data_IF_221358788040
#
_entry.id   IF_221358788040
#
_cell.length_a   1.000
_cell.length_b   1.000
_cell.length_c   1.000
_cell.angle_alpha   90.00
_cell.angle_beta   90.00
_cell.angle_gamma   90.00
#
_symmetry.space_group_name_H-M   'P 1'
#
loop_
_entity.id
_entity.type
_entity.pdbx_description
1 polymer ?
#
# COMPACT_ATOMS: atom_id res chain seq x y z
N UNK A 1 -4.74 10.04 9.41
CA UNK A 1 -4.23 8.38 8.19
C UNK A 1 -5.04 9.39 7.31
N UNK A 2 -4.80 9.11 5.75
CA UNK A 2 -4.73 9.76 4.37
C UNK A 2 -5.81 8.82 3.82
N UNK A 3 -7.07 9.73 3.39
CA UNK A 3 -8.31 9.25 2.75
C UNK A 3 -9.56 8.26 3.88
N UNK A 4 -9.19 8.83 4.88
CA UNK A 4 -10.46 8.02 6.04
C UNK A 4 -11.46 8.08 5.88
N UNK A 5 -12.68 6.80 5.83
CA UNK A 5 -14.09 7.32 5.28
C UNK A 5 -14.49 8.37 6.60
N UNK A 6 -15.54 9.06 6.28
CA UNK A 6 -16.78 9.47 6.83
C UNK A 6 -17.04 8.53 8.46
N UNK A 7 -17.05 9.66 9.29
CA UNK A 7 -17.48 8.65 10.58
C UNK A 7 -18.61 7.83 10.75
N UNK A 8 -19.62 8.71 10.00
CA UNK A 8 -20.60 7.83 10.03
C UNK A 8 -20.55 5.76 8.76
N UNK A 9 -19.47 5.98 7.86
CA UNK A 9 -18.97 4.79 7.53
C UNK A 9 -18.15 4.12 8.09
N UNK A 10 -17.64 4.27 9.08
CA UNK A 10 -16.46 4.05 9.84
C UNK A 10 -17.32 3.13 10.82
N UNK A 11 -18.52 4.02 11.57
CA UNK A 11 -19.08 3.59 12.75
C UNK A 11 -20.09 2.10 11.68
N UNK A 12 -20.88 1.93 10.60
CA UNK A 12 -21.04 0.90 9.91
C UNK A 12 -20.50 0.04 9.60
N UNK A 13 -19.28 0.24 9.39
CA UNK A 13 -18.23 -0.72 8.83
C UNK A 13 -17.56 -1.29 10.57
N UNK A 14 -17.61 -0.72 11.66
CA UNK A 14 -17.56 -1.13 12.60
C UNK A 14 -18.69 -2.17 13.54
N UNK A 15 -19.95 -2.13 13.30
CA UNK A 15 -21.01 -2.22 13.71
C UNK A 15 -20.91 -3.69 12.56
N UNK A 16 -20.63 -4.17 11.38
CA UNK A 16 -20.95 -4.87 10.75
C UNK A 16 -19.68 -5.69 10.87
N UNK A 17 -18.62 -5.57 11.28
CA UNK A 17 -17.54 -6.20 12.00
C UNK A 17 -18.09 -7.46 12.70
N UNK A 18 -18.74 -6.63 14.07
CA UNK A 18 -19.33 -7.26 15.35
C UNK A 18 -20.07 -8.18 14.93
N UNK A 19 -21.02 -7.91 13.76
CA UNK A 19 -22.25 -8.79 13.49
C UNK A 19 -21.05 -10.05 12.55
N UNK A 20 -20.13 -9.93 11.80
CA UNK A 20 -19.80 -10.83 11.24
C UNK A 20 -18.44 -11.46 12.26
N UNK A 21 -18.59 -11.56 13.92
CA UNK A 21 -17.69 -12.14 15.02
C UNK A 21 -16.73 -11.83 15.37
N UNK A 22 -16.38 -10.16 15.00
CA UNK A 22 -15.35 -9.60 15.31
C UNK A 22 -15.30 -9.51 16.53
N UNK A 23 -14.46 -9.25 17.72
CA UNK A 23 -14.76 -9.23 19.49
C UNK A 23 -15.02 -7.43 19.24
N UNK A 24 -15.73 -7.30 19.93
CA UNK A 24 -16.64 -5.46 20.22
C UNK A 24 -15.43 -4.95 20.55
N UNK A 25 -14.40 -5.47 21.67
CA UNK A 25 -13.70 -4.74 22.86
C UNK A 25 -12.61 -4.37 21.84
N UNK A 26 -12.29 -5.38 21.09
CA UNK A 26 -11.20 -4.92 20.19
C UNK A 26 -11.60 -4.15 19.16
N UNK A 27 -12.63 -4.08 18.28
CA UNK A 27 -13.63 -3.18 17.00
C UNK A 27 -13.50 -1.73 17.51
N UNK A 28 -14.03 -1.34 18.98
CA UNK A 28 -13.59 -0.17 20.04
C UNK A 28 -12.46 0.47 20.16
N UNK A 29 -11.48 0.02 20.22
CA UNK A 29 -10.18 0.53 20.40
C UNK A 29 -10.00 1.13 18.55
N UNK A 30 -10.06 0.04 17.95
CA UNK A 30 -9.36 0.35 16.23
C UNK A 30 -10.25 1.87 15.94
N UNK A 31 -10.23 2.70 16.48
CA UNK A 31 -10.80 4.04 16.02
C UNK A 31 -10.56 4.44 15.08
N UNK A 32 -11.23 5.81 14.35
CA UNK A 32 -10.86 6.82 13.60
C UNK A 32 -10.12 5.48 12.30
N UNK A 33 -10.63 4.81 11.84
CA UNK A 33 -10.39 3.79 11.14
C UNK A 33 -8.46 3.46 10.61
N UNK A 34 -8.23 3.59 11.98
CA UNK A 34 -6.72 2.79 12.32
C UNK A 34 -6.82 1.54 13.05
N UNK A 35 -6.87 0.56 12.21
CA UNK A 35 -6.83 -0.98 12.01
C UNK A 35 -5.41 -1.80 11.97
N UNK A 36 -4.46 -0.97 11.92
CA UNK A 36 -3.49 -1.53 11.90
C UNK A 36 -2.54 -1.90 13.60
N UNK A 37 -2.03 -3.20 13.59
CA UNK A 37 -1.30 -3.30 14.19
C UNK A 37 0.01 -3.91 14.75
N UNK A 38 0.75 -4.47 15.56
CA UNK A 38 1.86 -5.18 15.24
C UNK A 38 2.11 -5.87 16.84
N UNK A 39 2.68 -7.15 17.01
CA UNK A 39 2.68 -8.27 17.98
C UNK A 39 4.68 -8.60 18.02
N UNK A 40 4.97 -7.93 19.29
CA UNK A 40 6.54 -8.57 19.64
C UNK A 40 6.24 -9.66 20.53
N UNK A 41 7.32 -10.60 19.91
CA UNK A 41 7.83 -11.40 20.99
C UNK A 41 9.12 -11.49 21.15
N UNK A 42 10.14 -11.19 22.70
CA UNK A 42 11.22 -10.73 22.93
C UNK A 42 12.06 -12.27 23.48
N UNK A 43 13.15 -12.52 22.91
CA UNK A 43 13.95 -14.17 23.18
C UNK A 43 14.85 -13.39 24.47
N UNK A 44 15.70 -12.66 24.08
CA UNK A 44 16.25 -12.36 24.74
C UNK A 44 16.67 -10.29 24.91
N UNK A 45 17.60 -9.48 25.47
CA UNK A 45 17.83 -8.41 25.46
C UNK A 45 19.43 -7.77 24.89
N UNK A 46 19.97 -8.70 24.28
CA UNK A 46 21.14 -8.55 22.53
C UNK A 46 20.60 -9.92 21.47
N UNK A 47 20.56 -9.06 20.49
CA UNK A 47 20.83 -9.76 19.00
C UNK A 47 19.79 -8.78 18.36
N UNK A 48 19.58 -9.39 17.26
CA UNK A 48 18.67 -8.56 16.19
C UNK A 48 17.40 -8.22 16.44
N UNK A 49 16.65 -7.08 16.25
CA UNK A 49 14.89 -7.28 16.02
C UNK A 49 14.16 -7.74 14.45
N UNK A 50 14.05 -8.31 14.41
CA UNK A 50 13.60 -8.78 13.18
C UNK A 50 12.25 -8.01 12.70
N UNK A 51 11.63 -7.71 11.48
CA UNK A 51 9.97 -7.44 11.43
C UNK A 51 9.89 -8.32 10.26
N UNK A 52 8.27 -8.81 10.20
CA UNK A 52 7.94 -8.85 9.27
C UNK A 52 6.52 -8.20 9.05
N UNK A 53 6.59 -7.78 7.58
CA UNK A 53 5.15 -6.91 7.48
C UNK A 53 4.37 -7.86 6.50
N UNK A 54 2.96 -7.65 6.93
CA UNK A 54 1.67 -8.25 6.12
C UNK A 54 0.80 -7.55 6.05
N UNK A 55 0.55 -7.11 4.71
CA UNK A 55 -0.60 -6.36 4.51
C UNK A 55 -2.12 -7.06 4.67
N UNK A 56 -3.23 -6.29 5.07
CA UNK A 56 -4.56 -6.91 5.64
C UNK A 56 -5.86 -6.42 4.85
N UNK A 57 -5.27 -5.74 3.48
CA UNK A 57 -6.89 -4.91 3.21
C UNK A 57 -6.87 -5.69 1.84
N UNK A 58 -8.43 -5.13 1.77
CA UNK A 58 -9.00 -5.98 0.28
C UNK A 58 -9.21 -4.71 -0.25
N UNK A 59 -9.38 -5.38 -1.80
CA UNK A 59 -9.95 -4.23 -2.87
C UNK A 59 -11.08 -4.03 -3.00
N UNK A 60 -11.69 -2.67 -3.60
CA UNK A 60 -12.83 -1.96 -4.18
C UNK A 60 -13.09 -2.74 -5.11
N UNK A 61 -12.95 -4.31 -5.32
CA UNK A 61 -13.94 -5.00 -6.24
C UNK A 61 -14.60 -6.18 -5.78
N UNK A 62 -15.90 -6.27 -6.64
CA UNK A 62 -16.97 -7.50 -6.42
C UNK A 62 -16.72 -8.55 -6.98
N UNK A 63 -16.18 -9.71 -6.35
CA UNK A 63 -16.06 -10.92 -6.68
C UNK A 63 -16.85 -11.06 -7.17
N UNK A 64 -16.95 -12.30 -8.40
CA UNK A 64 -17.64 -12.87 -9.78
C UNK A 64 -18.45 -13.55 -8.46
N UNK A 65 -19.89 -13.63 -9.47
CA UNK A 65 -20.79 -14.84 -9.21
C UNK A 65 -21.24 -15.94 -9.75
N UNK A 66 -20.08 -16.08 -10.68
CA UNK A 66 -20.12 -17.05 -11.93
C UNK A 66 -19.97 -18.60 -10.66
N UNK A 67 -20.94 -19.71 -10.96
CA UNK A 67 -20.62 -20.67 -10.19
C UNK A 67 -19.51 -21.97 -10.66
N UNK A 68 -18.53 -21.28 -11.48
CA UNK A 68 -17.70 -22.03 -11.81
C UNK A 68 -16.20 -21.67 -10.73
N UNK A 69 -16.51 -20.31 -10.33
CA UNK A 69 -15.54 -19.93 -9.98
C UNK A 69 -15.21 -20.38 -8.41
N UNK A 70 -14.16 -21.11 -7.82
CA UNK A 70 -13.72 -21.88 -6.87
C UNK A 70 -14.06 -21.28 -5.33
N UNK A 71 -14.12 -20.58 -5.17
CA UNK A 71 -14.42 -19.82 -4.07
C UNK A 71 -15.92 -19.78 -3.96
N UNK A 72 -16.84 -19.29 -4.81
CA UNK A 72 -18.53 -19.24 -5.06
C UNK A 72 -18.82 -21.34 -4.81
N UNK A 73 -17.93 -21.51 -5.38
CA UNK A 73 -18.42 -23.38 -5.36
C UNK A 73 -18.33 -23.99 -3.97
N UNK A 74 -17.02 -23.18 -3.52
CA UNK A 74 -16.64 -24.15 -2.35
C UNK A 74 -17.28 -23.14 -0.92
N UNK A 75 -17.66 -22.10 -1.65
CA UNK A 75 -18.64 -21.20 0.17
C UNK A 75 -17.59 -20.52 0.53
N UNK A 76 -16.49 -19.86 0.00
CA UNK A 76 -15.33 -19.35 0.84
C UNK A 76 -15.50 -17.72 0.10
N UNK A 77 -15.90 -17.30 -0.98
CA UNK A 77 -16.41 -16.21 -1.28
C UNK A 77 -16.62 -15.06 -0.88
N UNK A 78 -15.95 -13.83 -1.26
CA UNK A 78 -16.38 -12.32 -0.17
C UNK A 78 -18.06 -12.24 0.10
N UNK A 79 -18.42 -12.32 1.81
CA UNK A 79 -19.72 -11.75 2.07
C UNK A 79 -19.83 -10.45 1.91
N UNK A 80 -18.39 -9.55 1.63
CA UNK A 80 -19.14 -8.07 1.81
C UNK A 80 -18.91 -7.83 -0.02
N UNK A 81 -20.36 -7.15 -0.44
CA UNK A 81 -20.13 -7.08 -1.81
C UNK A 81 -19.26 -5.52 -1.97
N UNK A 82 -19.01 -5.85 -2.85
CA UNK A 82 -17.50 -4.18 -3.66
C UNK A 82 -16.78 -4.58 -2.68
N UNK A 83 -16.08 -5.43 -2.36
CA UNK A 83 -14.61 -5.88 -1.54
C UNK A 83 -14.33 -7.14 -1.79
N UNK A 84 -13.42 -7.98 -2.37
CA UNK A 84 -12.14 -8.86 -1.91
C UNK A 84 -10.99 -8.53 -1.75
N UNK A 85 -10.85 -9.47 -1.03
CA UNK A 85 -8.99 -9.82 -1.23
C UNK A 85 -8.45 -10.06 -2.81
N UNK A 86 -8.34 -9.36 -3.86
CA UNK A 86 -8.27 -9.79 -5.14
C UNK A 86 -5.91 -9.13 -5.14
N UNK A 87 -5.74 -9.36 -3.98
CA UNK A 87 -4.35 -9.15 -4.50
C UNK A 87 -3.91 -10.17 -3.31
N UNK A 88 -4.44 -11.39 -2.44
CA UNK A 88 -4.01 -12.10 -1.59
C UNK A 88 -3.84 -11.69 -0.29
N UNK A 89 -4.20 -10.51 -0.09
CA UNK A 89 -3.88 -10.16 1.71
C UNK A 89 -4.15 -10.97 2.42
N UNK A 90 -5.16 -11.46 2.40
CA UNK A 90 -6.01 -12.97 3.24
C UNK A 90 -5.08 -13.92 3.45
N UNK A 91 -4.58 -14.42 2.67
CA UNK A 91 -3.46 -14.87 2.34
C UNK A 91 -1.61 -14.50 3.16
N UNK A 92 -1.70 -12.76 2.83
CA UNK A 92 -0.51 -12.60 3.92
C UNK A 92 -0.66 -12.54 5.21
N UNK A 93 -1.85 -11.71 6.09
CA UNK A 93 -2.53 -12.48 7.27
C UNK A 93 -2.07 -14.15 7.64
N UNK A 94 -2.94 -14.85 6.94
CA UNK A 94 -2.56 -16.35 7.12
C UNK A 94 -0.98 -17.13 7.37
N UNK A 95 -0.44 -16.50 6.70
CA UNK A 95 1.49 -16.36 6.54
C UNK A 95 1.55 -15.54 7.50
N UNK A 96 1.41 -14.48 8.18
CA UNK A 96 2.24 -13.86 9.32
C UNK A 96 1.23 -13.95 10.65
N UNK A 97 0.12 -15.42 10.81
CA UNK A 97 -0.38 -15.37 12.06
C UNK A 97 0.43 -17.19 12.02
N UNK A 98 0.35 -18.00 10.87
CA UNK A 98 1.26 -19.26 11.10
C UNK A 98 2.87 -19.20 11.43
N UNK A 99 3.54 -18.09 10.60
CA UNK A 99 4.69 -17.74 11.14
C UNK A 99 5.05 -17.48 12.73
N UNK A 100 3.86 -16.28 13.40
CA UNK A 100 4.34 -16.52 14.74
C UNK A 100 4.18 -17.48 15.49
N UNK A 101 2.72 -18.55 15.63
CA UNK A 101 3.00 -19.58 15.65
C UNK A 101 4.24 -20.62 15.81
N UNK A 102 4.94 -20.32 14.77
CA UNK A 102 5.89 -21.45 14.31
C UNK A 102 7.49 -20.68 15.32
N UNK A 103 7.26 -19.80 15.04
CA UNK A 103 8.46 -18.52 15.83
C UNK A 103 8.36 -18.74 17.20
N UNK A 104 7.01 -18.89 17.49
CA UNK A 104 6.75 -18.79 19.42
C UNK A 104 6.58 -20.33 20.00
N UNK A 105 7.01 -21.14 18.91
CA UNK A 105 7.43 -23.00 19.95
C UNK A 105 8.96 -23.19 19.41
N UNK A 106 9.32 -22.60 18.72
CA UNK A 106 10.98 -22.57 18.40
C UNK A 106 12.01 -21.60 19.26
N UNK A 107 11.25 -20.68 20.29
CA UNK A 107 11.34 -19.22 20.65
C UNK A 107 12.35 -19.84 21.68
N UNK A 108 13.02 -20.78 22.49
CA UNK A 108 13.85 -20.96 23.48
C UNK A 108 15.14 -21.67 22.22
N UNK A 109 15.28 -21.58 21.02
CA UNK A 109 16.96 -21.48 19.78
C UNK A 109 16.97 -20.29 19.64
N UNK A 110 15.98 -19.15 19.81
CA UNK A 110 16.41 -17.68 19.32
C UNK A 110 16.92 -16.45 20.42
N UNK A 111 17.49 -15.37 19.96
CA UNK A 111 18.00 -14.42 20.23
C UNK A 111 17.41 -13.27 19.79
N UNK A 112 17.58 -11.96 20.98
CA UNK A 112 16.89 -10.61 19.83
C UNK A 112 15.17 -10.48 20.09
N UNK A 113 14.57 -9.99 18.97
CA UNK A 113 13.08 -9.97 19.40
C UNK A 113 12.85 -10.34 17.99
N UNK A 114 11.22 -10.15 17.63
CA UNK A 114 10.86 -10.26 16.55
C UNK A 114 9.42 -9.26 16.44
N UNK A 115 9.04 -8.59 15.66
CA UNK A 115 7.86 -8.23 15.56
C UNK A 115 7.19 -8.48 14.42
N UNK A 116 5.50 -8.81 14.33
CA UNK A 116 5.13 -9.05 13.13
C UNK A 116 3.98 -7.85 13.21
N UNK A 117 3.97 -7.66 12.14
CA UNK A 117 3.63 -6.32 10.88
C UNK A 117 1.82 -6.21 10.59
N UNK A 118 1.09 -6.19 11.41
CA UNK A 118 -0.29 -5.89 10.28
C UNK A 118 -0.40 -5.25 10.03
N UNK A 119 -0.99 -4.40 8.43
CA UNK A 119 -0.88 -3.58 7.89
C UNK A 119 -1.68 -3.41 7.25
N UNK A 120 -2.85 -1.83 7.01
CA UNK A 120 -4.20 -1.97 6.82
C UNK A 120 -3.87 -0.79 5.49
N UNK A 121 -4.92 -0.75 4.31
CA UNK A 121 -4.82 0.05 3.24
C UNK A 121 -3.64 0.00 2.75
N UNK A 122 -2.88 -0.85 1.72
CA UNK A 122 -2.13 -1.50 1.02
C UNK A 122 -2.06 -0.66 -0.26
N UNK A 123 -3.52 -0.76 -0.39
CA UNK A 123 -4.01 -0.60 -1.85
C UNK A 123 -3.51 0.62 -2.23
N UNK A 124 -4.19 1.61 -1.37
CA UNK A 124 -4.11 2.82 -1.45
C UNK A 124 -2.74 3.80 -1.24
N UNK A 125 -2.08 3.12 -0.79
CA UNK A 125 -0.59 3.41 -0.32
C UNK A 125 -0.77 4.56 0.45
N UNK A 126 -1.71 3.92 2.02
CA UNK A 126 -2.18 5.12 3.10
C UNK A 126 -2.28 4.39 4.36
N UNK A 127 -1.06 3.35 4.61
CA UNK A 127 -1.05 2.28 5.40
C UNK A 127 -0.11 2.22 6.40
N UNK A 128 1.47 2.43 5.34
CA UNK A 128 2.84 2.82 6.03
C UNK A 128 2.54 3.76 6.40
N UNK A 129 2.52 4.91 6.18
CA UNK A 129 3.16 6.01 6.95
C UNK A 129 2.59 6.48 8.72
N UNK A 130 1.03 5.90 8.69
CA UNK A 130 0.50 5.99 9.77
C UNK A 130 1.07 5.45 10.53
N UNK A 131 1.36 3.97 10.73
CA UNK A 131 1.92 2.60 11.13
C UNK A 131 3.75 3.44 11.56
N UNK A 132 4.49 4.04 10.20
CA UNK A 132 5.57 4.24 10.96
C UNK A 132 5.20 5.68 12.14
N UNK A 133 4.61 6.33 12.13
CA UNK A 133 4.40 7.74 12.98
C UNK A 133 3.79 7.04 14.07
N UNK A 134 3.35 5.88 14.22
CA UNK A 134 3.06 4.95 15.85
C UNK A 134 4.09 4.51 16.27
N UNK A 135 5.44 4.36 15.60
CA UNK A 135 6.74 3.68 15.52
C UNK A 135 6.66 2.36 15.58
N UNK A 136 5.96 1.93 14.40
CA UNK A 136 6.01 0.16 14.24
C UNK A 136 7.20 0.16 13.69
N UNK A 137 8.55 1.08 13.56
CA UNK A 137 10.00 0.90 12.77
C UNK A 137 10.76 1.27 13.88
N UNK A 138 10.31 1.18 15.10
CA UNK A 138 11.09 1.61 16.43
C UNK A 138 11.82 0.61 16.67
N UNK A 139 13.77 -0.02 16.95
CA UNK A 139 14.51 -0.44 16.86
C UNK A 139 14.46 -1.84 16.14
N UNK A 140 13.70 -2.20 15.05
CA UNK A 140 14.24 -2.77 13.75
C UNK A 140 15.14 -2.74 13.35
N UNK A 141 15.95 -3.86 13.53
CA UNK A 141 17.31 -3.97 12.50
C UNK A 141 17.17 -4.96 11.22
N UNK A 142 15.63 -5.60 11.49
CA UNK A 142 15.74 -6.23 9.86
C UNK A 142 14.84 -6.08 9.45
N UNK A 143 14.22 -5.90 8.41
CA UNK A 143 12.58 -6.18 8.07
C UNK A 143 12.38 -7.33 6.79
N UNK A 144 11.74 -7.76 6.70
CA UNK A 144 10.82 -8.55 5.25
C UNK A 144 9.49 -8.28 5.62
N UNK A 145 9.27 -7.94 4.09
CA UNK A 145 7.80 -7.46 3.53
C UNK A 145 7.79 -8.82 2.43
N UNK A 146 6.71 -9.56 2.71
CA UNK A 146 6.07 -10.73 1.73
C UNK A 146 5.16 -10.49 0.96
N UNK A 147 4.77 -10.52 -0.69
CA UNK A 147 3.61 -10.44 -1.30
C UNK A 147 3.62 -12.00 -1.93
N UNK A 148 2.59 -12.86 -2.14
CA UNK A 148 2.35 -13.90 -2.57
C UNK A 148 1.96 -13.70 -5.04
N UNK A 149 2.71 -14.17 -5.41
CA UNK A 149 2.53 -13.93 -7.15
C UNK A 149 2.80 -13.12 -7.09
N UNK A 150 3.13 -11.88 -7.59
CA UNK A 150 3.29 -10.64 -8.74
C UNK A 150 4.35 -10.83 -9.85
N UNK A 151 5.32 -10.63 -9.80
CA UNK A 151 6.13 -10.95 -11.13
C UNK A 151 7.13 -12.47 -10.37
N UNK A 152 6.06 -13.41 -9.45
CA UNK A 152 6.59 -15.06 -9.18
C UNK A 152 5.40 -15.61 -10.03
N UNK A 153 5.29 -15.72 -10.95
CA UNK A 153 4.22 -15.94 -11.69
C UNK A 153 3.74 -18.14 -11.51
N UNK A 154 4.75 -18.43 -10.79
CA UNK A 154 4.66 -20.26 -10.76
C UNK A 154 4.76 -20.17 -9.40
N UNK A 155 4.19 -21.52 -8.74
CA UNK A 155 4.55 -21.92 -7.37
C UNK A 155 6.28 -22.13 -7.12
N UNK A 156 6.47 -22.88 -8.17
CA UNK A 156 7.57 -22.78 -7.99
C UNK A 156 9.37 -21.64 -8.22
N UNK A 157 8.50 -20.74 -8.22
CA UNK A 157 9.34 -19.62 -8.90
C UNK A 157 9.41 -18.37 -7.24
N UNK A 158 10.75 -18.04 -6.33
CA UNK A 158 10.61 -17.34 -5.69
C UNK A 158 11.67 -16.47 -6.05
N UNK A 159 11.13 -14.86 -5.89
CA UNK A 159 12.05 -13.85 -5.77
C UNK A 159 12.52 -13.31 -4.14
N UNK A 160 13.74 -13.07 -4.25
CA UNK A 160 14.43 -12.65 -3.12
C UNK A 160 14.20 -11.56 -2.51
N UNK A 161 14.32 -11.06 -3.55
CA UNK A 161 14.71 -8.94 -3.16
C UNK A 161 13.70 -8.42 -4.44
N UNK A 162 13.72 -7.08 -4.12
CA UNK A 162 12.33 -5.89 -5.59
C UNK A 162 13.33 -4.40 -4.94
N UNK A 163 13.93 -4.43 -6.14
CA UNK A 163 14.46 -2.86 -6.26
C UNK A 163 13.62 -2.05 -7.15
N UNK A 164 13.73 -0.53 -7.23
CA UNK A 164 12.90 -0.16 -7.82
C UNK A 164 11.28 0.26 -7.51
N UNK A 165 11.33 0.71 -6.36
CA UNK A 165 10.03 0.83 -6.01
C UNK A 165 9.62 1.96 -6.41
N UNK A 166 8.32 2.62 -6.83
CA UNK A 166 8.39 4.00 -6.88
C UNK A 166 7.80 4.80 -6.23
N UNK A 167 8.67 5.98 -5.76
CA UNK A 167 8.21 6.76 -4.66
C UNK A 167 6.60 7.87 -5.49
N UNK A 168 5.47 7.63 -4.80
CA UNK A 168 4.25 8.10 -5.35
C UNK A 168 3.76 9.15 -4.13
N UNK A 169 2.86 10.04 -4.75
CA UNK A 169 2.09 10.65 -3.95
C UNK A 169 0.57 11.37 -4.72
N UNK A 170 -0.41 10.68 -3.70
CA UNK A 170 -1.67 11.24 -4.42
C UNK A 170 -2.35 12.02 -3.88
N UNK A 171 -3.03 12.95 -4.64
CA UNK A 171 -3.33 14.16 -4.29
C UNK A 171 -4.98 14.72 -4.65
N UNK A 172 -5.73 15.06 -3.32
CA UNK A 172 -7.09 15.36 -3.76
C UNK A 172 -7.26 17.12 -4.02
N UNK A 173 -7.47 17.52 -4.74
CA UNK A 173 -7.32 19.03 -5.16
C UNK A 173 -8.30 19.91 -5.40
N UNK A 174 -9.00 20.98 -4.27
CA UNK A 174 -10.03 21.41 -4.44
C UNK A 174 -10.22 22.73 -4.69
N UNK A 175 -10.37 23.50 -5.77
CA UNK A 175 -10.37 24.79 -6.25
C UNK A 175 -12.19 24.93 -5.52
N UNK A 176 -11.72 26.48 -4.82
CA UNK A 176 -13.18 27.19 -4.36
C UNK A 176 -13.05 28.44 -4.97
N UNK A 177 -14.14 28.82 -5.73
CA UNK A 177 -14.53 30.10 -6.64
C UNK A 177 -15.62 30.72 -5.84
N UNK A 178 -16.51 31.63 -6.80
CA UNK A 178 -17.76 32.26 -6.25
C UNK A 178 -18.93 32.19 -7.64
N UNK A 179 -20.03 31.54 -7.22
CA UNK A 179 -21.10 31.59 -8.53
C UNK A 179 -21.60 32.90 -8.90
N UNK A 180 -22.09 32.92 -10.00
CA UNK A 180 -23.14 34.10 -10.39
C UNK A 180 -23.63 33.38 -11.94
N UNK A 181 -24.49 34.40 -12.15
CA UNK A 181 -25.63 34.09 -13.43
C UNK A 181 -24.14 34.33 -14.44
N UNK A 182 -23.88 33.30 -15.40
CA UNK A 182 -22.74 33.48 -16.69
C UNK A 182 -23.36 34.72 -17.44
N UNK A 183 -24.82 34.73 -17.26
CA UNK A 183 -24.99 36.09 -18.86
C UNK A 183 -25.67 37.26 -18.10
N UNK A 184 -25.34 37.28 -17.24
CA UNK A 184 -26.68 38.79 -16.22
C UNK A 184 -25.14 39.39 -15.78
N UNK A 185 -24.07 38.81 -14.78
CA UNK A 185 -23.33 39.05 -14.03
C UNK A 185 -22.20 38.48 -14.01
N UNK A 186 -21.66 38.35 -14.86
CA UNK A 186 -20.57 37.11 -15.09
C UNK A 186 -19.31 37.75 -14.13
N UNK A 187 -18.84 39.11 -14.00
CA UNK A 187 -17.95 39.89 -13.75
C UNK A 187 -17.54 39.00 -12.00
N UNK A 188 -19.00 39.39 -11.64
CA UNK A 188 -19.47 38.81 -9.74
C UNK A 188 -18.98 37.59 -9.67
N UNK A 189 -18.72 36.41 -11.08
CA UNK A 189 -17.90 35.21 -10.65
C UNK A 189 -16.58 35.04 -10.55
N UNK A 190 -15.94 33.83 -9.80
CA UNK A 190 -15.05 33.53 -9.63
C UNK A 190 -14.79 31.30 -10.06
N UNK A 191 -14.00 31.29 -11.71
CA UNK A 191 -14.40 30.19 -12.17
C UNK A 191 -13.62 28.97 -12.17
N UNK A 192 -14.38 28.46 -10.94
CA UNK A 192 -13.55 27.37 -10.20
C UNK A 192 -13.34 26.18 -11.07
N UNK A 193 -13.77 26.20 -12.22
CA UNK A 193 -14.15 24.89 -13.69
C UNK A 193 -12.68 25.70 -14.35
N UNK A 194 -12.39 26.72 -14.53
CA UNK A 194 -11.08 27.11 -15.03
C UNK A 194 -9.38 27.14 -14.83
N UNK A 195 -10.10 27.18 -13.22
CA UNK A 195 -8.84 27.21 -12.50
C UNK A 195 -8.13 25.94 -12.50
N UNK A 196 -9.57 24.48 -12.37
CA UNK A 196 -9.07 23.04 -12.78
C UNK A 196 -8.56 23.48 -13.56
N UNK A 197 -9.06 23.54 -14.75
CA UNK A 197 -8.80 23.11 -16.61
C UNK A 197 -7.51 23.89 -16.76
N UNK A 198 -7.19 25.05 -15.99
CA UNK A 198 -5.24 25.75 -15.69
C UNK A 198 -4.87 24.39 -15.36
N UNK A 199 -5.01 24.07 -14.22
CA UNK A 199 -4.44 23.37 -13.42
C UNK A 199 -3.74 21.92 -14.06
N UNK A 200 -5.02 20.98 -14.58
CA UNK A 200 -4.52 20.05 -15.38
C UNK A 200 -3.71 20.24 -16.49
N UNK A 201 -4.30 20.94 -17.79
CA UNK A 201 -2.78 21.17 -18.49
C UNK A 201 -1.60 21.46 -18.19
N UNK A 202 -1.41 22.45 -17.42
CA UNK A 202 -0.20 22.93 -16.54
C UNK A 202 0.89 22.09 -16.32
N UNK A 203 0.12 20.55 -15.51
CA UNK A 203 0.28 19.72 -14.76
C UNK A 203 0.65 18.99 -15.79
N UNK A 204 0.27 18.42 -16.65
CA UNK A 204 0.71 17.65 -17.36
C UNK A 204 2.46 17.86 -18.37
N UNK A 205 2.07 19.64 -18.18
CA UNK A 205 3.28 19.95 -19.18
C UNK A 205 4.63 20.00 -18.15
N UNK A 206 4.62 19.34 -17.13
CA UNK A 206 5.68 19.74 -16.06
C UNK A 206 6.59 18.94 -16.42
N UNK A 207 8.15 19.72 -16.58
CA UNK A 207 8.96 18.95 -17.40
C UNK A 207 9.75 17.99 -16.41
N UNK A 208 9.74 16.70 -17.32
CA UNK A 208 10.67 15.72 -16.84
C UNK A 208 11.91 16.17 -16.30
N UNK A 209 12.65 15.22 -15.39
CA UNK A 209 13.82 15.34 -15.04
C UNK A 209 14.56 14.61 -15.70
N UNK A 210 15.84 15.25 -15.41
CA UNK A 210 17.07 14.41 -16.70
C UNK A 210 17.89 13.29 -15.57
N UNK A 211 17.36 13.24 -14.23
CA UNK A 211 18.35 12.31 -13.42
C UNK A 211 17.50 10.89 -13.27
N UNK A 212 16.17 11.49 -13.81
CA UNK A 212 15.30 9.72 -13.48
C UNK A 212 14.25 9.77 -13.82
N UNK A 213 13.30 8.88 -14.08
CA UNK A 213 12.17 8.70 -14.58
C UNK A 213 11.17 9.25 -13.43
N UNK A 214 9.93 10.04 -14.14
CA UNK A 214 8.93 10.69 -13.46
C UNK A 214 7.67 10.63 -14.28
N UNK A 215 6.48 10.40 -13.29
CA UNK A 215 5.29 10.56 -14.07
C UNK A 215 4.46 11.47 -13.64
N UNK A 216 3.26 11.89 -13.76
CA UNK A 216 2.51 12.60 -13.57
C UNK A 216 0.83 12.37 -14.17
N UNK A 217 0.20 12.00 -13.61
CA UNK A 217 -1.17 12.03 -13.77
C UNK A 217 -2.21 12.69 -13.47
N UNK A 218 -3.46 13.17 -13.68
CA UNK A 218 -4.86 13.78 -13.61
C UNK A 218 -5.68 12.85 -14.02
N UNK A 219 -6.32 11.55 -12.94
CA UNK A 219 -7.22 10.88 -13.30
C UNK A 219 -8.56 11.45 -13.36
N UNK A 220 -9.15 12.27 -12.65
CA UNK A 220 -10.41 12.64 -12.50
C UNK A 220 -10.24 14.46 -12.62
N UNK A 221 -11.82 15.17 -13.03
CA UNK A 221 -11.57 16.59 -12.70
C UNK A 221 -13.08 16.65 -12.84
N UNK A 222 -13.76 17.22 -12.05
CA UNK A 222 -15.42 17.42 -11.55
C UNK A 222 -15.43 19.03 -11.32
N UNK A 223 -16.23 19.53 -11.93
CA UNK A 223 -16.73 21.22 -11.65
C UNK A 223 -17.99 21.14 -12.28
N UNK A 224 -18.80 22.06 -11.83
CA UNK A 224 -20.17 22.96 -11.97
C UNK A 224 -21.14 22.06 -12.04
N UNK A 225 -22.74 22.80 -12.31
CA UNK A 225 -23.76 22.70 -11.83
C UNK A 225 -24.81 22.73 -12.82
N UNK A 226 -24.33 23.47 -14.19
CA UNK A 226 -25.38 23.77 -14.83
C UNK A 226 -24.97 25.19 -15.92
N UNK A 227 -25.03 25.17 -16.62
CA UNK A 227 -24.79 25.80 -18.19
C UNK A 227 -24.71 27.15 -18.21
N UNK A 228 -25.54 27.28 -17.19
CA UNK A 228 -25.99 29.21 -16.99
C UNK A 228 -25.15 29.62 -15.80
N UNK A 229 -24.78 28.92 -15.09
CA UNK A 229 -24.11 29.35 -13.55
C UNK A 229 -22.70 29.37 -13.88
N UNK A 230 -21.74 30.14 -13.50
CA UNK A 230 -20.29 30.50 -13.54
C UNK A 230 -20.35 29.06 -11.98
N UNK A 231 -19.15 28.35 -12.37
CA UNK A 231 -19.03 27.17 -11.30
C UNK A 231 -18.32 27.93 -10.11
N UNK A 232 -18.24 27.40 -8.86
CA UNK A 232 -17.72 28.33 -7.59
C UNK A 232 -16.95 27.07 -6.96
N UNK A 233 -17.11 25.43 -7.48
CA UNK A 233 -16.32 24.28 -6.78
C UNK A 233 -16.01 23.32 -8.42
N UNK A 234 -14.61 22.97 -7.98
CA UNK A 234 -14.11 21.80 -8.89
C UNK A 234 -13.18 20.75 -8.24
N UNK A 235 -13.23 19.70 -8.37
CA UNK A 235 -12.52 19.16 -7.86
C UNK A 235 -10.81 17.80 -8.94
N UNK A 236 -10.08 17.70 -8.37
CA UNK A 236 -9.04 17.22 -9.32
C UNK A 236 -8.79 16.15 -8.59
N UNK A 237 -8.60 14.70 -8.44
CA UNK A 237 -7.92 13.48 -8.48
C UNK A 237 -6.84 13.56 -9.33
N UNK A 238 -5.37 13.44 -8.83
CA UNK A 238 -4.41 13.43 -9.37
C UNK A 238 -3.14 12.65 -8.62
N UNK A 239 -2.13 12.13 -8.90
CA UNK A 239 -0.78 11.19 -8.49
C UNK A 239 -0.06 11.65 -9.70
N UNK A 240 0.90 11.94 -8.35
CA UNK A 240 2.52 11.91 -8.92
C UNK A 240 3.41 10.75 -8.75
N UNK A 241 4.95 10.77 -9.48
CA UNK A 241 5.84 9.36 -9.32
C UNK A 241 6.68 9.49 -9.72
N UNK A 242 7.93 9.38 -8.92
CA UNK A 242 9.02 9.37 -9.58
C UNK A 242 10.39 8.06 -9.09
N UNK A 243 11.02 7.56 -9.71
CA UNK A 243 12.00 6.69 -9.62
C UNK A 243 12.46 7.00 -7.96
N UNK A 244 12.66 7.85 -7.99
CA UNK A 244 13.39 7.90 -6.39
C UNK A 244 12.45 8.97 -5.41
N UNK A 245 12.37 8.69 -4.31
CA UNK A 245 11.81 10.07 -3.75
C UNK A 245 11.83 11.27 -3.67
N UNK A 246 13.18 11.72 -4.10
CA UNK A 246 14.06 13.11 -4.22
C UNK A 246 13.45 13.41 -5.92
N UNK A 247 13.02 12.95 -6.38
CA UNK A 247 12.07 12.89 -8.27
C UNK A 247 10.78 12.89 -7.80
N UNK A 248 10.33 12.34 -6.84
CA UNK A 248 8.88 12.34 -6.71
C UNK A 248 8.37 13.68 -5.74
N UNK A 249 9.21 14.65 -4.71
CA UNK A 249 9.20 15.69 -4.30
C UNK A 249 9.39 16.48 -5.75
N UNK A 250 10.29 16.47 -6.47
CA UNK A 250 10.47 17.17 -7.17
C UNK A 250 9.08 17.58 -7.92
N UNK A 251 8.71 16.57 -8.47
CA UNK A 251 6.91 16.37 -9.07
C UNK A 251 6.35 16.95 -8.50
N UNK A 252 6.06 17.10 -6.76
CA UNK A 252 5.01 17.15 -6.16
C UNK A 252 5.59 19.16 -5.85
N UNK A 253 6.80 19.43 -5.82
CA UNK A 253 6.73 20.69 -5.82
C UNK A 253 6.60 21.87 -7.13
N UNK A 254 6.53 20.94 -8.54
CA UNK A 254 6.07 21.87 -9.55
C UNK A 254 4.61 21.69 -9.47
N UNK A 255 4.14 20.39 -8.87
CA UNK A 255 2.61 20.29 -9.13
C UNK A 255 1.72 21.38 -8.07
N UNK A 256 2.47 21.49 -6.74
CA UNK A 256 1.61 22.48 -6.04
C UNK A 256 1.89 23.84 -6.56
N UNK A 257 2.82 24.42 -7.05
CA UNK A 257 3.18 25.89 -8.08
C UNK A 257 2.17 25.93 -9.03
N UNK A 258 2.05 24.84 -9.76
CA UNK A 258 0.93 24.82 -11.05
C UNK A 258 -0.48 24.55 -10.11
N UNK A 259 -1.36 24.40 -9.23
CA UNK A 259 -2.22 24.23 -8.38
C UNK A 259 -2.21 25.90 -7.93
N UNK A 260 -1.50 26.38 -7.31
CA UNK A 260 -1.80 27.78 -6.98
C UNK A 260 -1.62 28.78 -7.55
N UNK A 261 -0.46 28.46 -9.01
CA UNK A 261 -1.04 29.68 -9.90
C UNK A 261 -2.16 29.45 -11.09
N UNK A 262 -2.45 28.49 -10.82
CA UNK A 262 -3.86 28.11 -11.48
C UNK A 262 -4.72 28.30 -10.60
N UNK A 263 -4.99 28.82 -9.38
CA UNK A 263 -5.83 29.11 -8.45
C UNK A 263 -5.89 30.62 -8.57
N UNK A 264 -5.05 30.98 -8.28
CA UNK A 264 -4.59 32.91 -8.88
C UNK A 264 -5.47 33.43 -10.21
N UNK A 265 -5.25 32.26 -11.05
CA UNK A 265 -5.44 33.04 -12.11
C UNK A 265 -6.77 33.41 -12.59
N UNK A 266 -7.35 32.39 -11.47
CA UNK A 266 -9.13 32.46 -11.92
C UNK A 266 -9.51 33.08 -10.70
N UNK A 267 -9.03 33.94 -9.32
CA UNK A 267 -9.38 34.82 -8.51
C UNK A 267 -9.98 33.64 -7.29
N UNK A 268 -9.84 32.26 -7.68
CA UNK A 268 -10.15 31.30 -6.80
C UNK A 268 -8.99 30.78 -5.16
N UNK A 269 -9.72 30.24 -5.16
CA UNK A 269 -8.60 29.86 -3.26
C UNK A 269 -8.80 28.37 -3.76
N UNK A 270 -7.78 27.05 -2.68
CA UNK A 270 -7.58 26.01 -3.40
C UNK A 270 -7.29 25.32 -2.29
N UNK A 271 -7.43 23.73 -2.01
CA UNK A 271 -6.71 22.82 -1.05
C UNK A 271 -6.33 22.15 -1.80
N UNK A 272 -5.19 21.47 -1.16
CA UNK A 272 -4.68 19.84 -1.25
C UNK A 272 -4.25 19.24 -0.48
N UNK A 273 -5.10 18.36 -0.66
CA UNK A 273 -4.90 17.40 0.79
C UNK A 273 -3.72 15.98 0.09
N UNK A 274 -3.48 14.98 0.80
CA UNK A 274 -2.45 13.98 0.45
C UNK A 274 -3.39 12.80 0.60
N UNK A 275 -3.79 12.00 -0.63
CA UNK A 275 -4.57 11.21 -0.25
C UNK A 275 -3.92 9.71 0.03
N UNK A 276 -2.30 9.55 -0.32
CA UNK A 276 -1.76 8.29 -0.29
C UNK A 276 -0.66 8.86 -0.57
N UNK A 277 0.72 7.77 -0.33
CA UNK A 277 2.19 8.35 -0.86
C UNK A 277 3.08 6.63 -0.54
N UNK A 278 4.05 6.47 -1.27
CA UNK A 278 4.89 5.56 -1.15
C UNK A 278 6.36 6.26 -1.11
N UNK A 279 7.20 5.74 -0.62
CA UNK A 279 8.73 6.43 -0.78
C UNK A 279 9.61 5.05 -1.76
N UNK A 280 10.48 5.61 -2.25
CA UNK A 280 11.30 4.65 -3.34
C UNK A 280 11.73 3.77 -2.56
N UNK A 281 12.25 2.62 -2.77
CA UNK A 281 12.94 1.59 -1.73
C UNK A 281 13.75 0.70 -2.66
N UNK A 282 15.01 0.65 -2.41
CA UNK A 282 15.49 -1.05 -2.25
C UNK A 282 15.77 -2.26 -1.57
N UNK A 283 15.84 -3.40 -1.99
CA UNK A 283 16.47 -4.58 -0.84
C UNK A 283 17.62 -4.33 -0.62
N UNK A 284 18.09 -4.51 0.89
CA UNK A 284 19.52 -4.59 0.64
C UNK A 284 19.68 -5.99 0.56
N UNK A 285 21.25 -6.27 -0.44
CA UNK A 285 21.88 -7.08 -0.48
C UNK A 285 22.19 -8.15 0.51
N UNK A 286 22.46 -7.75 1.67
CA UNK A 286 22.26 -8.84 2.89
C UNK A 286 21.02 -9.52 3.26
N UNK A 287 19.59 -9.07 3.05
CA UNK A 287 18.58 -9.19 3.94
C UNK A 287 18.55 -10.44 2.50
N UNK A 288 18.83 -10.08 1.07
CA UNK A 288 18.29 -11.10 -0.10
C UNK A 288 19.17 -12.56 0.24
N UNK A 289 20.58 -12.46 0.77
CA UNK A 289 21.55 -13.39 1.03
C UNK A 289 20.53 -14.33 2.29
N UNK A 290 19.91 -13.66 3.17
CA UNK A 290 19.41 -14.75 4.32
C UNK A 290 18.60 -15.42 3.93
N UNK A 291 17.51 -14.64 2.78
CA UNK A 291 16.36 -15.07 2.32
C UNK A 291 16.98 -16.44 1.13
N UNK A 292 18.06 -16.24 0.61
CA UNK A 292 18.36 -17.04 -0.55
C UNK A 292 18.99 -18.20 0.27
N UNK A 293 19.89 -18.17 1.68
CA UNK A 293 20.19 -18.96 2.16
C UNK A 293 18.76 -20.42 2.52
N UNK A 294 17.75 -19.32 3.62
CA UNK A 294 16.40 -20.10 3.49
C UNK A 294 15.57 -21.14 2.48
N UNK A 295 15.92 -20.20 1.35
CA UNK A 295 15.29 -21.10 0.40
C UNK A 295 15.78 -22.37 -0.08
N UNK A 296 17.45 -23.08 0.25
CA UNK A 296 17.84 -23.89 -0.13
C UNK A 296 16.95 -24.81 0.91
N UNK A 297 16.41 -24.59 2.12
CA UNK A 297 15.52 -25.88 2.98
C UNK A 297 14.28 -25.75 2.52
N UNK A 298 13.63 -24.93 0.99
CA UNK A 298 12.83 -24.95 0.85
C UNK A 298 12.47 -25.71 -0.42
N UNK A 299 12.35 -26.53 -0.90
CA UNK A 299 12.79 -27.50 -2.35
C UNK A 299 11.76 -27.76 -2.79
N UNK A 300 10.39 -27.13 -3.26
CA UNK A 300 9.52 -26.91 -3.63
C UNK A 300 9.87 -25.58 -4.83
N UNK A 301 11.03 -24.44 -4.38
CA UNK A 301 11.17 -23.34 -5.12
C UNK A 301 12.20 -24.52 -6.17
N UNK A 302 12.18 -24.40 -7.46
CA UNK A 302 13.06 -24.70 -8.05
C UNK A 302 13.65 -23.64 -9.32
N UNK A 303 13.08 -21.87 -9.32
CA UNK A 303 13.64 -21.41 -9.78
C UNK A 303 13.77 -19.96 -8.67
N UNK A 304 15.09 -19.46 -8.36
CA UNK A 304 15.50 -18.48 -7.27
C UNK A 304 15.80 -17.37 -8.19
N UNK A 305 14.92 -16.49 -7.77
CA UNK A 305 15.84 -14.85 -8.54
C UNK A 305 15.93 -13.84 -7.82
N UNK A 306 17.36 -13.68 -7.48
CA UNK A 306 17.99 -12.76 -6.61
C UNK A 306 17.08 -11.49 -6.26
N UNK A 307 16.89 -10.80 -7.32
CA UNK A 307 16.33 -9.14 -7.29
C UNK A 307 15.61 -9.16 -8.82
N UNK A 308 14.76 -8.51 -8.56
CA UNK A 308 13.86 -7.90 -9.64
C UNK A 308 13.63 -6.42 -9.63
N UNK A 309 13.57 -5.68 -11.28
CA UNK A 309 13.17 -4.06 -10.61
C UNK A 309 11.11 -4.14 -10.64
N UNK A 310 11.13 -3.92 -9.35
CA UNK A 310 9.49 -4.07 -8.91
C UNK A 310 8.59 -2.87 -9.86
N UNK A 311 8.77 -1.59 -10.75
CA UNK A 311 8.76 -0.83 -11.42
C UNK A 311 7.30 -0.42 -11.45
N UNK A 312 6.73 -0.32 -9.19
CA UNK A 312 4.80 -0.17 -9.14
C UNK A 312 5.77 0.50 -7.65
N UNK A 313 4.35 1.13 -7.64
CA UNK A 313 4.52 1.42 -5.74
C UNK A 313 3.90 0.72 -4.89
N UNK A 314 4.46 0.81 -3.84
CA UNK A 314 3.90 -0.53 -2.69
C UNK A 314 4.82 0.34 -1.43
N UNK A 315 4.18 0.73 -0.73
CA UNK A 315 4.01 1.34 0.52
C UNK A 315 4.58 0.80 1.77
N UNK A 316 5.11 -0.51 1.89
CA UNK A 316 6.04 -1.55 2.43
C UNK A 316 7.54 -0.79 2.45
N UNK A 317 7.83 -0.44 0.95
CA UNK A 317 8.93 0.65 0.25
C UNK A 317 9.06 1.63 1.59
N UNK A 318 8.12 2.34 1.99
CA UNK A 318 8.11 3.43 2.74
C UNK A 318 8.31 2.98 4.50
N UNK A 319 7.88 1.71 4.76
CA UNK A 319 8.59 0.96 6.18
C UNK A 319 10.06 0.63 6.41
N UNK A 320 10.19 -0.09 4.96
CA UNK A 320 12.00 -0.71 4.58
C UNK A 320 13.17 0.30 4.75
N UNK A 321 12.68 1.83 3.60
CA UNK A 321 13.48 2.93 3.91
C UNK A 321 13.51 3.29 5.60
N UNK A 322 12.25 3.45 6.08
CA UNK A 322 12.35 4.00 7.54
C UNK A 322 13.15 2.94 8.25
N UNK A 323 13.49 1.60 8.36
CA UNK A 323 14.04 0.54 8.92
C UNK A 323 15.99 0.98 8.48
N UNK A 324 15.94 1.47 7.41
CA UNK A 324 17.05 1.13 6.29
C UNK A 324 17.93 2.84 6.49
N UNK A 325 17.34 4.07 7.03
CA UNK A 325 17.31 5.45 7.18
C UNK A 325 17.81 4.90 9.11
N UNK A 326 17.54 4.07 9.72
CA UNK A 326 18.07 3.86 11.33
C UNK A 326 19.06 3.18 10.95
N UNK A 327 19.74 2.45 10.11
CA UNK A 327 20.89 1.40 10.00
C UNK A 327 20.58 0.27 9.89
N UNK A 328 19.23 -0.55 9.94
CA UNK A 328 19.01 -2.02 9.53
C UNK A 328 18.75 -1.77 8.00
N UNK A 329 18.69 -3.28 7.77
CA UNK A 329 18.70 -3.69 6.69
C UNK A 329 17.25 -4.81 6.42
N UNK A 330 16.29 -4.27 4.97
CA UNK A 330 15.84 -4.74 4.61
C UNK A 330 15.16 -5.41 3.31
N UNK A 331 14.39 -6.32 3.15
CA UNK A 331 13.46 -7.00 1.69
C UNK A 331 12.30 -7.12 1.14
N UNK A 332 12.01 -7.21 0.09
CA UNK A 332 10.45 -7.78 -0.31
C UNK A 332 10.82 -9.03 -0.82
N UNK A 333 10.18 -10.16 -0.39
CA UNK A 333 9.83 -11.30 -1.05
C UNK A 333 8.74 -11.42 -1.61
N UNK A 334 8.93 -12.27 -3.30
CA UNK A 334 7.61 -12.53 -3.92
C UNK A 334 7.34 -14.42 -3.88
N UNK A 335 6.87 -14.06 -3.44
CA UNK A 335 6.68 -16.09 -3.12
C UNK A 335 5.72 -16.10 -4.66
N UNK A 336 6.00 -17.48 -5.37
CA UNK A 336 5.35 -17.24 -6.47
C UNK A 336 4.13 -18.18 -5.87
N UNK A 337 2.96 -18.11 -6.59
CA UNK A 337 1.31 -19.07 -6.74
C UNK A 337 0.94 -19.48 -7.85
N UNK A 338 0.44 -20.46 -8.09
CA UNK A 338 -0.20 -20.72 -9.27
C UNK A 338 -1.70 -20.23 -9.31
N UNK A 339 -1.86 -19.28 -10.26
CA UNK A 339 -3.13 -18.22 -9.74
C UNK A 339 -3.68 -18.90 -11.16
N UNK A 340 -5.69 -18.59 -10.56
CA UNK A 340 -6.37 -18.75 -11.49
C UNK A 340 -6.40 -17.17 -12.62
N UNK A 341 -6.46 -16.13 -12.08
CA UNK A 341 -6.21 -14.93 -12.88
C UNK A 341 -5.56 -13.91 -12.50
N UNK A 342 -5.00 -12.78 -12.99
CA UNK A 342 -4.36 -11.74 -12.25
C UNK A 342 -4.99 -11.06 -11.09
N UNK A 343 -3.54 -10.52 -10.34
CA UNK A 343 -4.05 -9.58 -9.29
C UNK A 343 -5.38 -8.78 -9.61
N UNK A 344 -5.76 -8.05 -8.73
CA UNK A 344 -6.91 -7.07 -8.92
C UNK A 344 -8.05 -7.74 -9.62
N UNK A 345 -8.06 -8.72 -10.51
CA UNK A 345 -9.35 -9.41 -11.09
C UNK A 345 -10.47 -9.76 -10.40
N UNK A 346 -11.32 -10.16 -10.81
CA UNK A 346 -12.95 -10.03 -9.74
C UNK A 346 -12.77 -12.14 -9.80
N UNK A 347 -11.75 -12.55 -11.03
CA UNK A 347 -11.55 -14.01 -10.71
C UNK A 347 -10.50 -14.40 -9.62
N UNK A 348 -9.99 -13.66 -9.21
CA UNK A 348 -8.51 -13.78 -8.78
C UNK A 348 -9.02 -15.16 -7.53
N UNK A 349 -8.03 -16.10 -7.60
CA UNK A 349 -7.80 -17.05 -6.78
C UNK A 349 -6.26 -18.00 -6.78
N UNK A 350 -6.13 -18.52 -6.30
CA UNK A 350 -5.06 -19.34 -6.14
C UNK A 350 -4.82 -20.59 -5.02
N UNK A 351 -3.85 -21.63 -5.86
CA UNK A 351 -4.18 -22.81 -4.95
C UNK A 351 -3.44 -22.46 -3.31
N UNK A 352 -3.79 -22.41 -2.35
CA UNK A 352 -3.41 -22.32 -0.91
C UNK A 352 -2.57 -23.25 -0.44
N UNK A 353 -2.11 -24.73 -1.33
CA UNK A 353 -0.61 -25.40 -1.13
C UNK A 353 0.39 -24.33 -1.46
N UNK A 354 0.87 -23.27 -1.59
CA UNK A 354 1.47 -22.75 -2.35
C UNK A 354 2.14 -21.59 -1.48
N UNK A 355 1.18 -21.35 -0.33
CA UNK A 355 1.39 -20.72 1.31
C UNK A 355 2.22 -21.52 1.78
N UNK A 356 2.60 -22.90 1.65
CA UNK A 356 3.27 -23.52 2.47
C UNK A 356 4.74 -23.01 2.16
N UNK A 357 5.93 -23.26 1.08
CA UNK A 357 6.95 -22.99 0.78
C UNK A 357 7.09 -21.58 1.49
N UNK A 358 6.50 -20.34 1.54
CA UNK A 358 6.03 -19.26 1.47
C UNK A 358 6.48 -18.31 3.40
N UNK A 359 5.88 -19.68 3.87
CA UNK A 359 5.90 -19.68 5.19
C UNK A 359 6.94 -20.18 5.65
N UNK A 360 7.43 -21.39 5.67
CA UNK A 360 8.87 -22.02 5.55
C UNK A 360 9.58 -21.38 5.02
N UNK A 361 9.64 -20.40 3.78
CA UNK A 361 10.79 -19.14 3.63
C UNK A 361 11.07 -18.20 4.53
N UNK A 362 9.69 -17.80 5.53
CA UNK A 362 9.51 -16.59 6.27
C UNK A 362 10.53 -17.27 8.18
N UNK A 363 9.69 -18.44 8.19
CA UNK A 363 10.22 -19.26 9.57
C UNK A 363 11.68 -19.42 9.49
N UNK A 364 12.32 -19.93 8.25
CA UNK A 364 13.68 -20.14 8.02
C UNK A 364 14.26 -19.28 7.77
N UNK A 365 13.97 -17.46 7.40
CA UNK A 365 14.81 -16.68 7.49
C UNK A 365 14.66 -16.22 8.80
N UNK A 366 14.00 -16.39 9.71
CA UNK A 366 13.93 -15.72 11.11
C UNK A 366 14.33 -16.27 11.74
N UNK A 367 15.09 -17.94 11.90
CA UNK A 367 15.69 -18.51 12.21
C UNK A 367 17.09 -18.11 12.08
N UNK A 368 17.66 -18.57 11.24
CA UNK A 368 18.38 -18.03 10.33
C UNK A 368 19.20 -16.73 10.76
N UNK A 369 18.75 -15.99 10.75
CA UNK A 369 18.65 -14.29 11.40
C UNK A 369 19.09 -14.23 13.24
N UNK A 370 18.04 -14.83 13.56
CA UNK A 370 17.90 -15.15 15.37
C UNK A 370 18.57 -15.88 15.90
N UNK A 371 18.81 -17.37 15.24
CA UNK A 371 19.24 -18.00 16.30
C UNK A 371 20.55 -17.72 16.99
N UNK A 372 20.17 -18.29 18.63
CA UNK A 372 21.90 -18.74 19.24
C UNK A 372 23.24 -18.45 18.25
#
# INVERSE_FOLDING_TARGET
MMGVPSEKILKENQQRAVSQGADAALVEKMTHGYTGFWADMKFSDDGPYLAFRFDMDSNDVTETADENHRPNKENFSSVNNGAMHACGHDAHVSLGLAAAEIIANIKDSLKGSIRFIFQPAEEGLRGAMPMIKAGACNGITHIIGIHIGFQANDSHTIICGADKFLASTKFDVTFQGKQAHAGAYPEDGRNALLAACNAALNLHAVSRNGKGATRINVGRLTAGEGRNIIPAKAELIMETRGETSQLNEYMVEESRRIIEASALMEGCSYTIKTAGGSSSGQSSREMIEYVKEAVKYVPEYKKVIENVSFGAGEDYASIMSCVQENGGIGTYIQAGIDRYAGHHNDYFDFDEKNLVPALNTAAISAYLILKK
#
